data_IF_333041521248
#
_entry.id   IF_333041521248
#
_cell.length_a   1.000
_cell.length_b   1.000
_cell.length_c   1.000
_cell.angle_alpha   90.00
_cell.angle_beta   90.00
_cell.angle_gamma   90.00
#
_symmetry.space_group_name_H-M   'P 1'
#
loop_
_entity.id
_entity.type
_entity.pdbx_description
1 polymer ?
#
# COMPACT_ATOMS: atom_id res chain seq x y z
N UNK A 1 29.66 36.45 -90.83
CA UNK A 1 30.00 37.22 -89.51
C UNK A 1 28.86 37.27 -88.46
N UNK A 2 28.53 36.24 -88.18
CA UNK A 2 27.18 36.47 -87.38
C UNK A 2 27.45 35.33 -85.77
N UNK A 3 27.75 35.62 -85.59
CA UNK A 3 27.60 34.96 -83.63
C UNK A 3 26.79 35.63 -82.91
N UNK A 4 25.79 35.63 -82.34
CA UNK A 4 25.03 36.68 -81.26
C UNK A 4 24.00 36.50 -80.84
N UNK A 5 22.64 35.30 -81.59
CA UNK A 5 21.45 35.71 -81.23
C UNK A 5 20.71 34.25 -80.25
N UNK A 6 21.51 34.05 -79.59
CA UNK A 6 20.94 32.56 -79.32
C UNK A 6 20.68 32.32 -77.86
N UNK A 7 21.12 33.97 -77.08
CA UNK A 7 20.74 33.32 -75.90
C UNK A 7 19.46 34.33 -75.25
N UNK A 8 19.01 34.65 -75.45
CA UNK A 8 17.19 34.79 -74.74
C UNK A 8 16.69 33.71 -74.71
N UNK A 9 16.46 32.86 -75.55
CA UNK A 9 15.31 31.30 -75.54
C UNK A 9 15.67 30.37 -74.00
N UNK A 10 17.38 30.32 -74.38
CA UNK A 10 18.40 29.54 -73.24
C UNK A 10 17.77 30.35 -72.13
N UNK A 11 18.43 31.97 -71.80
CA UNK A 11 17.78 32.25 -70.45
C UNK A 11 16.48 31.72 -69.63
N UNK A 12 15.39 32.27 -70.66
CA UNK A 12 14.13 31.80 -70.61
C UNK A 12 13.97 30.75 -70.15
N UNK A 13 14.17 29.78 -71.10
CA UNK A 13 14.64 28.17 -70.02
C UNK A 13 14.83 27.91 -68.81
N UNK A 14 16.17 28.10 -68.93
CA UNK A 14 16.85 28.07 -67.57
C UNK A 14 15.83 28.33 -66.67
N UNK A 15 15.61 30.39 -66.68
CA UNK A 15 14.35 30.59 -65.58
C UNK A 15 13.70 29.98 -65.17
N UNK A 16 12.84 29.73 -66.32
CA UNK A 16 11.48 28.65 -65.58
C UNK A 16 11.76 27.61 -65.55
N UNK A 17 12.62 27.02 -65.52
CA UNK A 17 12.73 25.70 -65.13
C UNK A 17 13.35 25.67 -63.40
N UNK A 18 14.25 26.67 -63.17
CA UNK A 18 14.73 27.30 -61.48
C UNK A 18 13.28 27.76 -61.27
N UNK A 19 12.50 28.07 -61.41
CA UNK A 19 11.05 28.61 -60.65
C UNK A 19 10.29 27.33 -60.46
N UNK A 20 10.34 26.13 -61.45
CA UNK A 20 9.62 25.11 -61.52
C UNK A 20 10.38 24.45 -59.82
N UNK A 21 11.33 24.27 -60.16
CA UNK A 21 12.20 23.12 -58.94
C UNK A 21 12.24 24.14 -57.63
N UNK A 22 11.66 25.02 -57.38
CA UNK A 22 11.53 26.15 -56.62
C UNK A 22 10.25 25.60 -55.86
N UNK A 23 9.20 25.55 -56.45
CA UNK A 23 8.13 25.40 -55.90
C UNK A 23 7.93 23.71 -55.33
N UNK A 24 8.57 22.62 -56.06
CA UNK A 24 8.67 21.46 -55.55
C UNK A 24 9.27 21.28 -53.73
N UNK A 25 10.47 22.41 -53.36
CA UNK A 25 10.98 22.27 -52.97
C UNK A 25 9.90 22.29 -51.18
N UNK A 26 9.27 23.78 -51.49
CA UNK A 26 8.40 24.21 -50.61
C UNK A 26 6.67 23.01 -49.82
N UNK A 27 7.00 21.93 -50.94
CA UNK A 27 5.65 20.98 -50.20
C UNK A 27 5.94 19.95 -49.37
N UNK A 28 7.56 19.75 -49.27
CA UNK A 28 8.00 18.95 -48.61
C UNK A 28 8.45 18.96 -46.85
N UNK A 29 7.93 20.13 -46.33
CA UNK A 29 7.80 20.62 -44.98
C UNK A 29 6.33 20.42 -44.54
N UNK A 30 5.20 19.61 -44.89
CA UNK A 30 4.51 19.14 -44.03
C UNK A 30 4.96 18.25 -43.41
N UNK A 31 5.32 18.11 -41.98
CA UNK A 31 5.95 17.52 -41.42
C UNK A 31 4.52 17.46 -40.62
N UNK A 32 3.80 16.36 -40.76
CA UNK A 32 2.27 16.27 -39.94
C UNK A 32 3.12 15.93 -38.26
N UNK A 33 2.84 17.48 -37.95
CA UNK A 33 3.16 17.58 -36.02
C UNK A 33 1.88 15.66 -35.77
N UNK A 34 2.83 14.71 -35.15
CA UNK A 34 2.03 14.16 -34.63
C UNK A 34 1.11 14.49 -33.42
N UNK A 35 0.40 15.13 -33.53
CA UNK A 35 -0.95 15.35 -31.83
C UNK A 35 -0.37 14.12 -31.46
N UNK A 36 0.45 15.12 -30.09
CA UNK A 36 0.62 14.15 -28.78
C UNK A 36 -0.89 13.75 -28.55
N UNK A 37 -0.65 11.70 -29.00
CA UNK A 37 -1.22 11.42 -28.15
C UNK A 37 -1.86 11.70 -26.83
N UNK A 38 -3.05 12.39 -26.44
CA UNK A 38 -3.16 12.38 -25.12
C UNK A 38 -3.51 11.43 -24.49
N UNK A 39 -2.89 10.70 -23.55
CA UNK A 39 -3.50 10.00 -23.32
C UNK A 39 -3.74 10.44 -22.21
N UNK A 40 -5.22 10.19 -21.96
CA UNK A 40 -6.06 10.24 -20.60
C UNK A 40 -5.74 9.06 -19.88
N UNK A 41 -4.77 10.13 -18.83
CA UNK A 41 -4.79 8.85 -17.62
C UNK A 41 -6.05 8.91 -17.18
N UNK A 42 -6.51 7.83 -16.79
CA UNK A 42 -7.77 7.72 -15.62
C UNK A 42 -7.91 8.48 -14.65
N UNK A 43 -8.32 8.94 -14.51
CA UNK A 43 -8.61 9.52 -12.74
C UNK A 43 -8.35 8.52 -11.63
N UNK A 44 -7.19 8.38 -11.37
CA UNK A 44 -6.77 7.81 -10.35
C UNK A 44 -7.82 8.70 -8.74
N UNK A 45 -9.06 7.96 -8.95
CA UNK A 45 -9.90 7.93 -7.64
C UNK A 45 -9.29 7.35 -6.44
N UNK A 46 -7.94 7.70 -5.45
CA UNK A 46 -7.74 7.86 -4.27
C UNK A 46 -8.87 7.24 -3.67
N UNK A 47 -9.83 6.60 -3.72
CA UNK A 47 -10.88 6.31 -2.47
C UNK A 47 -9.51 5.88 -1.21
N UNK A 48 -9.51 7.07 -0.68
CA UNK A 48 -9.08 6.91 1.03
C UNK A 48 -10.26 5.76 1.29
N UNK A 49 -9.89 4.43 1.76
CA UNK A 49 -10.41 3.75 2.71
C UNK A 49 -10.44 4.47 3.93
N UNK A 50 -12.31 3.94 3.95
CA UNK A 50 -12.63 4.77 5.28
C UNK A 50 -12.03 3.86 6.68
N UNK A 51 -11.03 5.03 7.13
CA UNK A 51 -9.91 4.83 8.67
C UNK A 51 -11.06 4.29 9.55
N UNK A 52 -10.94 3.26 9.57
CA UNK A 52 -11.70 2.85 10.76
C UNK A 52 -11.74 3.59 12.17
N UNK A 53 -12.38 3.32 12.88
CA UNK A 53 -12.54 4.20 14.31
C UNK A 53 -11.12 3.83 14.80
N UNK A 54 -10.26 3.19 14.82
CA UNK A 54 -8.97 2.36 15.40
C UNK A 54 -8.18 3.52 14.75
N UNK A 55 -7.94 3.79 13.55
CA UNK A 55 -7.06 4.82 13.06
C UNK A 55 -7.30 5.82 12.86
N UNK A 56 -8.70 6.88 13.49
CA UNK A 56 -8.80 7.75 14.21
C UNK A 56 -8.50 7.88 15.91
N UNK A 57 -8.28 6.95 16.57
CA UNK A 57 -7.96 6.90 17.88
C UNK A 57 -6.57 8.01 18.58
N UNK A 58 -6.63 8.31 19.22
CA UNK A 58 -5.55 9.44 19.70
C UNK A 58 -4.51 8.42 20.22
N UNK A 59 -3.90 7.35 20.07
CA UNK A 59 -3.42 6.62 20.10
C UNK A 59 -2.97 5.81 18.94
N UNK A 60 -1.41 5.74 18.53
CA UNK A 60 -1.18 5.25 17.18
C UNK A 60 -1.70 3.80 17.85
N UNK A 61 -2.31 3.51 16.44
CA UNK A 61 -2.97 2.03 15.96
C UNK A 61 -2.36 1.79 14.81
N UNK A 62 -2.01 0.59 14.64
CA UNK A 62 -1.63 -0.07 13.53
C UNK A 62 -2.61 -1.24 12.92
N UNK A 63 -3.15 -1.19 12.22
CA UNK A 63 -4.06 -2.20 11.86
C UNK A 63 -3.47 -3.18 10.31
N UNK A 64 -3.84 -3.93 10.21
CA UNK A 64 -3.49 -5.22 9.35
C UNK A 64 -4.86 -5.74 8.78
N UNK A 65 -5.36 -5.29 7.86
CA UNK A 65 -7.08 -6.00 6.75
C UNK A 65 -6.69 -6.97 6.64
N UNK A 66 -7.53 -8.07 6.32
CA UNK A 66 -7.65 -9.25 5.34
C UNK A 66 -6.92 -9.53 4.60
N UNK A 67 -6.98 -8.64 3.95
CA UNK A 67 -6.19 -8.35 2.50
C UNK A 67 -4.95 -8.16 2.81
N UNK A 68 -4.37 -7.11 3.65
CA UNK A 68 -2.73 -7.60 3.83
C UNK A 68 -2.50 -8.60 4.47
N UNK A 69 -3.31 -8.99 5.71
CA UNK A 69 -2.70 -10.64 6.00
C UNK A 69 -2.24 -11.32 4.97
N UNK A 70 -3.43 -12.01 3.97
CA UNK A 70 -3.41 -12.64 2.97
C UNK A 70 -1.83 -12.62 2.37
N UNK A 71 -1.52 -11.54 1.72
CA UNK A 71 -0.15 -10.94 1.12
C UNK A 71 0.94 -11.27 2.05
N UNK A 72 0.84 -11.14 3.47
CA UNK A 72 1.99 -11.47 4.14
C UNK A 72 2.38 -13.43 4.15
N UNK A 73 1.77 -13.57 3.54
CA UNK A 73 1.93 -15.41 3.32
C UNK A 73 1.93 -15.89 4.57
N UNK A 74 1.73 -15.39 5.44
CA UNK A 74 1.71 -16.19 6.88
C UNK A 74 0.82 -17.32 7.56
N UNK A 75 0.54 -17.97 8.47
CA UNK A 75 -0.08 -19.04 9.25
C UNK A 75 -0.70 -18.63 10.31
N UNK A 76 0.05 -18.04 11.17
CA UNK A 76 -0.16 -17.39 12.53
C UNK A 76 0.20 -16.53 12.95
N UNK A 77 -0.66 -16.01 13.58
CA UNK A 77 -1.05 -14.23 13.95
C UNK A 77 0.43 -14.38 14.81
N UNK A 78 1.45 -14.86 15.52
CA UNK A 78 2.78 -14.72 15.87
C UNK A 78 3.92 -14.99 15.11
N UNK A 79 3.43 -14.84 13.59
CA UNK A 79 3.89 -14.16 11.99
C UNK A 79 3.86 -12.86 11.84
N UNK A 80 2.95 -12.90 11.36
CA UNK A 80 1.96 -11.56 11.16
C UNK A 80 1.92 -10.12 12.55
N UNK A 81 2.26 -10.63 13.31
CA UNK A 81 2.61 -9.61 14.66
C UNK A 81 4.18 -9.13 14.90
N UNK A 82 4.97 -9.78 14.04
CA UNK A 82 6.39 -9.35 13.60
C UNK A 82 6.52 -7.87 12.86
N UNK A 83 5.48 -8.45 11.84
CA UNK A 83 5.20 -6.67 10.92
C UNK A 83 4.88 -5.73 11.70
N UNK A 84 4.12 -5.49 12.50
CA UNK A 84 4.12 -4.64 13.56
C UNK A 84 5.19 -3.57 13.81
N UNK A 85 5.36 -2.25 13.69
CA UNK A 85 6.17 -1.59 14.59
C UNK A 85 6.19 -1.39 15.75
N UNK A 86 7.86 -1.75 16.01
CA UNK A 86 7.71 -1.67 17.66
C UNK A 86 7.40 -2.94 18.44
N UNK A 87 6.95 -4.17 17.84
CA UNK A 87 6.70 -5.12 18.33
C UNK A 87 8.35 -6.76 18.04
N UNK A 88 8.15 -6.91 19.33
CA UNK A 88 9.14 -8.26 19.46
C UNK A 88 8.66 -9.26 19.92
N UNK A 89 8.65 -10.45 19.08
CA UNK A 89 8.08 -11.71 19.28
C UNK A 89 9.10 -13.14 20.00
N UNK A 90 9.26 -13.23 21.38
CA UNK A 90 9.77 -13.93 21.65
C UNK A 90 9.38 -15.58 21.80
N UNK A 91 10.51 -16.68 21.47
CA UNK A 91 9.85 -17.42 21.14
C UNK A 91 10.87 -18.64 21.88
N UNK A 92 9.79 -19.67 23.08
CA UNK A 92 10.77 -20.01 24.00
C UNK A 92 10.96 -21.68 23.32
N UNK A 93 10.82 -21.68 22.32
CA UNK A 93 10.68 -23.14 22.37
C UNK A 93 10.57 -24.15 20.55
N UNK A 94 10.39 -23.28 19.50
CA UNK A 94 10.25 -23.70 18.05
C UNK A 94 8.95 -24.52 18.12
N UNK A 95 8.67 -25.23 17.98
CA UNK A 95 7.22 -25.80 17.43
C UNK A 95 6.22 -26.39 18.90
N UNK A 96 5.11 -26.00 19.05
CA UNK A 96 4.73 -25.99 20.05
C UNK A 96 5.15 -25.12 21.46
N UNK A 97 6.22 -24.47 21.30
CA UNK A 97 6.48 -23.78 22.35
C UNK A 97 5.91 -21.96 22.80
N UNK A 98 5.78 -21.55 23.52
CA UNK A 98 5.10 -20.30 23.87
C UNK A 98 6.10 -18.99 23.36
N UNK A 99 5.20 -18.53 22.52
CA UNK A 99 5.46 -17.42 22.01
C UNK A 99 4.71 -16.46 22.53
N UNK A 100 5.30 -15.16 22.98
CA UNK A 100 4.99 -14.33 23.73
C UNK A 100 5.56 -12.48 22.71
N UNK A 101 4.11 -11.40 23.06
CA UNK A 101 4.80 -10.83 22.21
C UNK A 101 4.93 -9.26 23.20
N UNK A 102 5.72 -8.62 23.36
CA UNK A 102 6.14 -7.47 23.46
C UNK A 102 6.12 -6.56 22.55
N UNK A 103 5.75 -5.09 23.42
CA UNK A 103 5.47 -3.54 22.37
C UNK A 103 6.60 -2.68 23.51
N UNK A 104 7.53 -2.18 22.26
CA UNK A 104 8.38 -1.13 22.72
C UNK A 104 9.38 -1.56 24.15
N UNK A 105 10.11 -2.87 23.83
CA UNK A 105 10.68 -3.40 24.70
C UNK A 105 10.20 -3.82 25.95
N UNK A 106 9.45 -3.67 26.56
CA UNK A 106 8.38 -3.50 27.50
C UNK A 106 8.63 -5.20 27.87
N UNK A 107 8.09 -5.74 28.70
CA UNK A 107 7.43 -6.99 29.20
C UNK A 107 6.70 -7.70 28.98
N UNK A 108 6.22 -8.79 28.26
CA UNK A 108 4.96 -9.07 27.70
C UNK A 108 3.63 -9.27 28.33
N UNK A 109 3.89 -9.43 29.67
CA UNK A 109 3.15 -9.02 30.97
C UNK A 109 2.10 -7.73 30.64
N UNK A 110 2.71 -6.33 29.83
CA UNK A 110 2.68 -5.85 29.84
C UNK A 110 1.72 -4.70 28.61
N UNK A 111 1.99 -6.18 27.63
CA UNK A 111 0.98 -6.12 26.44
C UNK A 111 0.02 -6.68 26.52
N UNK A 112 -1.31 -6.23 26.83
CA UNK A 112 -2.63 -7.16 26.31
C UNK A 112 -2.57 -7.67 25.26
N UNK A 113 -3.67 -9.00 25.01
CA UNK A 113 -3.99 -9.67 23.97
C UNK A 113 -5.49 -9.71 24.20
N UNK A 114 -6.25 -9.50 23.22
CA UNK A 114 -7.66 -9.67 23.07
C UNK A 114 -8.08 -10.06 21.77
N UNK A 115 -9.33 -11.02 22.19
CA UNK A 115 -9.95 -11.68 20.96
C UNK A 115 -11.41 -11.81 20.88
N UNK A 116 -11.70 -10.72 19.80
CA UNK A 116 -12.88 -10.09 19.38
C UNK A 116 -13.35 -9.03 20.86
N UNK A 117 -12.75 -8.56 21.67
CA UNK A 117 -12.91 -7.46 22.77
C UNK A 117 -12.74 -7.73 23.91
N UNK A 118 -12.11 -9.21 23.99
CA UNK A 118 -12.41 -10.30 25.14
C UNK A 118 -10.86 -10.17 25.65
N UNK A 119 -10.38 -10.03 26.82
CA UNK A 119 -8.80 -9.99 26.74
C UNK A 119 -8.61 -11.89 26.99
N UNK A 120 -7.65 -12.10 26.65
CA UNK A 120 -7.15 -13.27 27.24
C UNK A 120 -5.43 -13.35 27.80
N UNK A 121 -5.56 -13.54 29.04
CA UNK A 121 -4.11 -13.90 29.55
C UNK A 121 -4.33 -15.63 30.51
N UNK A 122 -3.15 -15.59 30.57
CA UNK A 122 -2.62 -17.03 31.59
C UNK A 122 -3.01 -16.19 32.84
N UNK A 123 -3.39 -17.36 33.61
CA UNK A 123 -3.60 -16.46 34.85
C UNK A 123 -2.70 -16.95 35.93
N UNK A 124 -1.30 -17.73 35.91
CA UNK A 124 0.21 -17.20 36.93
C UNK A 124 1.00 -16.30 36.21
N UNK A 125 1.38 -16.21 34.99
CA UNK A 125 2.33 -15.47 34.55
C UNK A 125 1.69 -14.15 34.13
N UNK A 126 0.21 -13.64 33.66
CA UNK A 126 -0.61 -12.74 32.70
C UNK A 126 -0.23 -12.84 31.29
N UNK A 127 0.92 -13.66 30.87
CA UNK A 127 0.66 -13.56 29.32
C UNK A 127 0.39 -14.19 28.22
N UNK A 128 0.34 -14.75 27.61
CA UNK A 128 -0.13 -15.52 26.46
C UNK A 128 0.45 -15.72 25.24
N UNK A 129 -0.10 -17.13 25.10
CA UNK A 129 0.79 -17.55 23.70
C UNK A 129 0.33 -17.19 22.60
N UNK A 130 0.84 -16.49 22.01
CA UNK A 130 -0.18 -16.02 20.90
C UNK A 130 0.46 -17.00 19.58
N UNK A 131 0.96 -17.67 19.69
CA UNK A 131 1.83 -19.38 18.28
C UNK A 131 0.35 -19.86 18.19
N UNK A 132 -0.65 -20.18 19.27
CA UNK A 132 -1.59 -20.56 19.16
C UNK A 132 -2.57 -20.24 18.20
N UNK A 133 -2.79 -19.03 17.40
CA UNK A 133 -3.77 -18.63 17.10
C UNK A 133 -3.07 -18.89 15.64
N UNK A 134 -4.21 -19.20 14.66
CA UNK A 134 -3.82 -19.24 13.23
C UNK A 134 -4.99 -17.90 12.52
N UNK A 135 -4.43 -17.51 11.44
CA UNK A 135 -5.23 -16.46 10.79
C UNK A 135 -5.85 -17.02 9.88
N UNK A 136 -6.15 -17.97 9.97
CA UNK A 136 -7.40 -18.69 8.86
C UNK A 136 -8.77 -17.50 9.26
N UNK A 137 -9.53 -17.27 10.50
CA UNK A 137 -10.59 -16.89 10.89
C UNK A 137 -10.05 -15.76 11.02
N UNK A 138 -9.18 -14.67 11.29
CA UNK A 138 -8.86 -13.36 11.36
C UNK A 138 -9.56 -12.63 9.99
N UNK A 139 -9.99 -12.09 10.57
CA UNK A 139 -10.32 -10.68 9.74
C UNK A 139 -9.72 -9.89 9.53
N UNK A 140 -9.36 -9.26 10.99
CA UNK A 140 -8.28 -7.97 11.02
C UNK A 140 -7.54 -7.72 12.50
N UNK A 141 -6.49 -7.62 12.31
CA UNK A 141 -5.50 -7.80 13.91
C UNK A 141 -4.59 -6.02 13.74
N UNK A 142 -5.34 -5.45 15.27
CA UNK A 142 -4.84 -4.13 15.43
C UNK A 142 -4.12 -4.14 16.26
N UNK A 143 -3.06 -3.43 16.57
CA UNK A 143 -1.83 -3.02 17.39
C UNK A 143 -2.09 -1.79 18.01
N UNK A 144 -2.68 -1.35 19.35
CA UNK A 144 -2.82 -0.11 19.79
C UNK A 144 -1.68 0.29 20.85
N UNK A 145 -0.96 1.55 20.85
CA UNK A 145 0.53 2.24 21.70
C UNK A 145 -0.42 2.36 22.55
N UNK A 146 -0.61 1.96 23.69
CA UNK A 146 -1.28 3.07 24.60
C UNK A 146 -2.91 2.97 25.19
N UNK A 147 -3.31 4.27 25.78
CA UNK A 147 -4.90 3.66 26.06
C UNK A 147 -5.55 3.88 24.81
N UNK A 148 -7.09 3.32 24.63
CA UNK A 148 -7.80 2.96 23.40
C UNK A 148 -9.16 4.38 24.37
N UNK A 149 -9.60 5.28 23.14
CA UNK A 149 -10.62 6.24 23.58
C UNK A 149 -12.10 5.57 23.83
N UNK A 150 -11.86 4.03 23.58
CA UNK A 150 -13.18 3.05 23.66
C UNK A 150 -13.08 2.99 25.10
N UNK A 151 -14.17 3.45 25.83
CA UNK A 151 -14.63 3.29 26.98
C UNK A 151 -15.60 2.01 27.39
N UNK A 152 -15.67 1.27 26.49
CA UNK A 152 -16.03 -0.01 26.44
C UNK A 152 -15.27 -0.72 26.78
N UNK A 153 -14.01 -1.02 26.69
CA UNK A 153 -12.69 -1.91 26.98
C UNK A 153 -13.13 -2.50 28.46
N UNK A 154 -12.16 -3.69 28.26
CA UNK A 154 -11.87 -4.54 29.15
C UNK A 154 -10.92 -3.46 30.55
N UNK A 155 -11.06 -3.58 31.47
CA UNK A 155 -9.45 -2.77 32.17
C UNK A 155 -8.88 -3.15 32.06
N UNK A 156 -8.74 -4.53 31.95
CA UNK A 156 -7.16 -5.04 31.71
C UNK A 156 -6.26 -4.25 30.82
N UNK A 157 -7.24 -3.73 29.19
CA UNK A 157 -6.69 -2.64 28.18
C UNK A 157 -6.04 -1.83 28.57
N UNK A 158 -7.24 -1.04 29.83
CA UNK A 158 -6.53 0.52 30.18
C UNK A 158 -5.18 0.30 31.20
N UNK A 159 -4.87 -0.99 31.67
CA UNK A 159 -3.37 -0.96 32.65
C UNK A 159 -2.10 -1.59 31.90
N UNK A 160 -2.48 -2.04 30.49
CA UNK A 160 -1.32 -2.16 29.89
C UNK A 160 -0.61 -1.13 28.83
N UNK A 161 0.27 -1.24 28.37
CA UNK A 161 1.16 -0.28 27.38
C UNK A 161 1.14 -0.44 26.39
N UNK A 162 0.54 -1.52 25.68
CA UNK A 162 -0.43 -2.04 24.38
C UNK A 162 -1.48 -2.80 24.46
N UNK A 163 -1.94 -2.78 23.36
CA UNK A 163 -2.98 -3.67 22.52
C UNK A 163 -3.06 -4.74 21.69
N UNK A 164 -3.02 -5.81 21.57
CA UNK A 164 -2.99 -6.58 20.23
C UNK A 164 -4.26 -6.86 20.46
N UNK A 165 -5.40 -6.68 19.79
CA UNK A 165 -6.72 -7.11 19.38
C UNK A 165 -6.45 -8.14 18.23
N UNK A 166 -6.97 -8.93 18.21
CA UNK A 166 -7.59 -10.54 17.24
C UNK A 166 -9.32 -10.06 17.24
N UNK A 167 -9.39 -9.91 15.53
CA UNK A 167 -11.03 -10.23 15.23
C UNK A 167 -10.94 -11.06 14.48
N UNK A 168 -12.30 -11.76 14.70
CA UNK A 168 -12.18 -13.07 13.50
C UNK A 168 -13.37 -12.56 12.83
N UNK A 169 -13.67 -13.20 11.63
CA UNK A 169 -14.50 -13.48 10.31
C UNK A 169 -15.91 -13.29 11.49
N UNK A 170 -16.89 -12.14 10.87
CA UNK A 170 -18.32 -12.31 11.11
C UNK A 170 -18.76 -13.14 10.38
N UNK A 171 -19.64 -14.29 10.77
CA UNK A 171 -20.02 -15.58 9.93
C UNK A 171 -21.18 -14.75 9.13
N UNK A 172 -21.25 -15.23 7.92
CA UNK A 172 -22.28 -15.11 7.21
C UNK A 172 -23.45 -16.00 7.18
N UNK A 173 -24.71 -16.01 7.45
CA UNK A 173 -26.04 -17.04 7.30
C UNK A 173 -26.77 -16.37 6.14
N UNK A 174 -26.48 -17.77 5.19
CA UNK A 174 -27.54 -17.44 4.07
C UNK A 174 -29.14 -17.89 4.36
#
# INVERSE_FOLDING_TARGET
MNILRLPKLLYSCVAFCCCQALTVSLSAQQQKVDTARTYSIPEVTVAEAYHTREVRAMAPTQVFSKEELKSLNVLQVSDAVKHFAGVTVKDYGGIGGLKTVSLRSLGAEHTAVGYDGITISDCQTGQIDIGRFSLDNVDRLSLSNGQSDNIFQPARFFASAGILNIQTLTPQFK
#
